data_IF_334487080681
#
_entry.id   IF_334487080681
#
_cell.length_a   1.000
_cell.length_b   1.000
_cell.length_c   1.000
_cell.angle_alpha   90.00
_cell.angle_beta   90.00
_cell.angle_gamma   90.00
#
_symmetry.space_group_name_H-M   'P 1'
#
loop_
_entity.id
_entity.type
_entity.pdbx_description
1 polymer ?
#
# COMPACT_ATOMS: atom_id res chain seq x y z
N UNK A 1 21.68 -0.34 9.11
CA UNK A 1 21.88 -0.81 7.38
C UNK A 1 20.93 -1.74 7.04
N UNK A 2 19.91 -1.44 6.21
CA UNK A 2 18.93 -2.16 6.25
C UNK A 2 19.25 -3.25 5.55
N UNK A 3 18.85 -4.59 5.68
CA UNK A 3 19.53 -5.69 4.86
C UNK A 3 19.06 -5.71 3.41
N UNK A 4 17.84 -4.95 3.26
CA UNK A 4 17.20 -4.56 1.89
C UNK A 4 17.89 -4.50 0.71
N UNK A 5 18.44 -3.20 1.29
CA UNK A 5 19.43 -2.42 0.67
C UNK A 5 21.11 -2.91 0.33
N UNK A 6 21.35 -3.90 0.76
CA UNK A 6 22.67 -4.27 0.87
C UNK A 6 22.25 -5.19 -0.46
N UNK A 7 21.08 -6.56 -0.31
CA UNK A 7 20.95 -6.60 -1.48
C UNK A 7 20.56 -6.49 -2.66
N UNK A 8 20.17 -5.22 -2.85
CA UNK A 8 19.85 -4.44 -4.21
C UNK A 8 21.21 -4.12 -4.70
N UNK A 9 22.26 -3.35 -3.89
CA UNK A 9 23.75 -3.03 -4.01
C UNK A 9 24.54 -4.31 -4.51
N UNK A 10 24.05 -5.17 -4.45
CA UNK A 10 24.93 -6.81 -4.37
C UNK A 10 24.75 -7.05 -5.66
N UNK A 11 23.31 -7.21 -6.25
CA UNK A 11 22.95 -7.26 -7.39
C UNK A 11 23.01 -6.20 -8.19
N UNK A 12 22.81 -4.87 -8.45
CA UNK A 12 23.36 -4.18 -8.68
C UNK A 12 24.78 -4.36 -9.44
N UNK A 13 25.51 -4.49 -8.70
CA UNK A 13 27.08 -3.79 -8.71
C UNK A 13 27.67 -5.25 -9.84
N UNK A 14 26.83 -6.84 -9.52
CA UNK A 14 26.76 -7.89 -10.70
C UNK A 14 27.03 -7.63 -11.76
N UNK A 15 25.61 -6.89 -11.84
CA UNK A 15 24.72 -6.61 -13.29
C UNK A 15 26.13 -5.54 -13.99
N UNK A 16 26.45 -4.51 -13.13
CA UNK A 16 27.31 -3.62 -13.93
C UNK A 16 28.36 -4.32 -14.32
N UNK A 17 29.34 -5.37 -13.95
CA UNK A 17 30.56 -6.08 -13.84
C UNK A 17 30.59 -6.80 -15.12
N UNK A 18 29.11 -7.66 -15.26
CA UNK A 18 28.69 -8.59 -16.54
C UNK A 18 28.57 -7.61 -17.40
N UNK A 19 28.05 -6.03 -17.23
CA UNK A 19 27.67 -5.34 -18.56
C UNK A 19 29.61 -5.18 -18.85
N UNK A 20 29.81 -4.74 -17.93
CA UNK A 20 32.06 -4.18 -18.03
C UNK A 20 32.14 -5.25 -18.84
N UNK A 21 32.01 -6.40 -18.88
CA UNK A 21 32.77 -7.42 -19.33
C UNK A 21 32.07 -7.91 -20.96
N UNK A 22 31.12 -7.06 -21.03
CA UNK A 22 30.84 -7.77 -22.90
C UNK A 22 31.39 -6.38 -24.02
N UNK A 23 30.86 -5.11 -22.93
CA UNK A 23 30.99 -3.50 -23.33
C UNK A 23 30.92 -2.64 -22.67
N UNK A 24 31.98 -1.99 -22.58
CA UNK A 24 32.28 -0.41 -21.68
C UNK A 24 31.26 0.45 -21.64
N UNK A 25 30.98 0.96 -23.16
CA UNK A 25 29.75 1.63 -22.96
C UNK A 25 28.78 1.76 -22.87
N UNK A 26 28.51 0.64 -22.71
CA UNK A 26 26.97 -0.13 -21.95
C UNK A 26 26.90 0.28 -20.38
N UNK A 27 27.87 0.26 -19.94
CA UNK A 27 28.18 -0.08 -18.90
C UNK A 27 28.15 1.61 -18.06
N UNK A 28 28.82 2.22 -19.03
CA UNK A 28 28.34 3.95 -18.24
C UNK A 28 27.57 4.37 -18.38
N UNK A 29 26.26 4.26 -19.35
CA UNK A 29 24.90 4.46 -19.46
C UNK A 29 24.36 4.23 -18.50
N UNK A 30 24.61 2.74 -17.66
CA UNK A 30 23.62 1.62 -17.03
C UNK A 30 23.75 2.65 -15.44
N UNK A 31 22.63 3.24 -15.38
CA UNK A 31 21.61 3.78 -14.21
C UNK A 31 21.17 2.44 -13.02
N UNK A 32 21.13 2.93 -12.16
CA UNK A 32 20.60 2.05 -10.92
C UNK A 32 18.98 1.88 -11.75
N UNK A 33 18.16 2.72 -12.01
CA UNK A 33 16.68 2.86 -12.28
C UNK A 33 16.94 2.10 -13.35
N UNK A 34 17.37 2.08 -14.65
CA UNK A 34 17.57 1.60 -15.90
C UNK A 34 17.85 0.31 -15.12
N UNK A 35 18.42 -0.46 -14.70
CA UNK A 35 18.22 -1.80 -13.80
C UNK A 35 17.13 -2.30 -13.17
N UNK A 36 16.70 -1.57 -12.47
CA UNK A 36 15.13 -1.90 -11.94
C UNK A 36 14.34 -1.84 -12.88
N UNK A 37 14.30 -1.11 -13.63
CA UNK A 37 13.55 -0.65 -15.04
C UNK A 37 13.37 -2.22 -15.42
N UNK A 38 14.66 -2.60 -16.08
CA UNK A 38 14.68 -3.86 -16.88
C UNK A 38 14.07 -5.35 -15.97
N UNK A 39 14.65 -5.04 -15.25
CA UNK A 39 14.21 -6.43 -14.42
C UNK A 39 12.83 -6.10 -14.47
N UNK A 40 11.77 -5.62 -14.32
CA UNK A 40 10.30 -5.77 -13.99
C UNK A 40 9.67 -6.69 -15.62
N UNK A 41 10.56 -7.04 -16.74
CA UNK A 41 10.63 -8.08 -17.40
C UNK A 41 10.85 -9.21 -17.59
N UNK A 42 11.38 -9.62 -16.38
CA UNK A 42 12.17 -11.04 -15.97
C UNK A 42 10.76 -11.85 -15.33
N UNK A 43 11.50 -12.95 -16.24
CA UNK A 43 10.34 -13.81 -15.76
C UNK A 43 10.39 -15.00 -14.26
N UNK A 44 11.88 -14.57 -13.72
CA UNK A 44 11.80 -15.00 -12.62
C UNK A 44 10.86 -14.29 -11.43
N UNK A 45 10.17 -14.80 -10.36
CA UNK A 45 9.63 -14.23 -9.33
C UNK A 45 10.28 -13.09 -8.46
N UNK A 46 11.34 -13.95 -8.18
CA UNK A 46 12.35 -13.22 -7.52
C UNK A 46 12.92 -11.91 -8.15
N UNK A 47 13.44 -12.39 -8.82
CA UNK A 47 13.87 -10.63 -9.90
C UNK A 47 12.92 -9.70 -9.87
N UNK A 48 11.65 -10.43 -10.32
CA UNK A 48 10.23 -9.32 -10.51
C UNK A 48 10.11 -8.46 -8.84
N UNK A 49 10.21 -9.50 -8.02
CA UNK A 49 10.04 -8.72 -6.38
C UNK A 49 11.04 -7.77 -6.07
N UNK A 50 12.29 -8.44 -6.55
CA UNK A 50 13.43 -7.36 -6.43
C UNK A 50 13.45 -6.01 -6.94
N UNK A 51 13.22 -5.81 -8.34
CA UNK A 51 12.84 -4.83 -9.26
C UNK A 51 12.14 -4.32 -8.55
N UNK A 52 10.92 -4.20 -8.46
CA UNK A 52 9.42 -4.03 -7.70
C UNK A 52 9.85 -3.28 -6.65
N UNK A 53 10.27 -4.00 -5.62
CA UNK A 53 11.07 -3.02 -4.24
C UNK A 53 11.92 -2.17 -4.92
N UNK A 54 12.93 -2.11 -5.60
CA UNK A 54 14.16 -1.08 -6.24
C UNK A 54 13.12 -0.04 -6.37
N UNK A 55 12.31 -0.50 -7.70
CA UNK A 55 11.38 1.57 -8.00
C UNK A 55 10.50 1.70 -6.68
N UNK A 56 9.81 1.15 -6.18
CA UNK A 56 9.09 1.37 -4.36
C UNK A 56 9.89 2.24 -3.50
N UNK A 57 11.61 1.69 -3.35
CA UNK A 57 12.44 3.06 -2.82
C UNK A 57 12.98 4.14 -3.53
N UNK A 58 12.90 3.38 -4.98
CA UNK A 58 13.27 4.94 -5.60
C UNK A 58 12.37 6.08 -6.02
N UNK A 59 10.68 5.62 -5.54
CA UNK A 59 9.62 6.14 -5.73
C UNK A 59 10.03 7.43 -4.43
N UNK A 60 9.92 6.49 -3.09
CA UNK A 60 9.95 6.96 -1.68
C UNK A 60 11.08 8.11 -1.75
N UNK A 61 12.07 7.38 -2.45
CA UNK A 61 13.18 9.14 -2.34
C UNK A 61 13.39 10.11 -3.56
N UNK A 62 12.25 10.01 -4.05
CA UNK A 62 12.28 11.50 -5.22
C UNK A 62 12.96 11.41 -6.16
N UNK A 63 13.10 10.10 -6.50
CA UNK A 63 13.48 9.60 -7.88
C UNK A 63 12.21 9.34 -8.96
N UNK A 64 10.93 9.88 -8.82
CA UNK A 64 10.15 9.32 -9.61
C UNK A 64 9.32 9.92 -10.85
N UNK A 65 10.47 11.17 -11.39
CA UNK A 65 9.86 11.42 -12.64
C UNK A 65 10.65 10.16 -13.71
N UNK A 66 11.80 10.28 -13.41
CA UNK A 66 12.66 9.11 -14.69
C UNK A 66 11.93 8.02 -14.62
N UNK A 67 11.83 7.27 -13.03
CA UNK A 67 11.51 6.24 -13.13
C UNK A 67 10.25 5.89 -13.60
N UNK A 68 8.71 6.96 -13.48
CA UNK A 68 7.77 6.96 -14.33
C UNK A 68 7.77 6.70 -16.05
N UNK A 69 8.78 8.04 -16.58
CA UNK A 69 8.82 8.04 -17.61
C UNK A 69 9.29 6.85 -17.99
N UNK A 70 10.15 5.79 -17.65
CA UNK A 70 10.80 4.53 -18.24
C UNK A 70 9.80 3.68 -18.02
N UNK A 71 9.26 3.40 -17.14
CA UNK A 71 8.12 2.14 -16.59
C UNK A 71 6.79 2.77 -17.67
N UNK A 72 6.77 3.75 -17.66
CA UNK A 72 5.71 3.94 -18.89
C UNK A 72 6.00 3.57 -20.23
N UNK A 73 7.20 3.96 -20.33
CA UNK A 73 7.27 3.73 -21.98
C UNK A 73 7.39 2.70 -22.33
N UNK A 74 7.11 1.09 -21.64
CA UNK A 74 6.76 -0.25 -22.12
C UNK A 74 5.13 -0.64 -21.35
N UNK A 75 4.47 -0.59 -22.56
CA UNK A 75 3.09 -1.00 -22.38
C UNK A 75 2.81 -2.77 -21.42
N UNK A 76 4.12 -3.41 -21.70
CA UNK A 76 4.50 -4.80 -21.16
C UNK A 76 4.76 -4.54 -20.01
N UNK A 77 5.23 -3.47 -19.39
CA UNK A 77 5.76 -3.48 -17.78
C UNK A 77 4.59 -3.04 -17.25
N UNK A 78 3.67 -1.72 -17.74
CA UNK A 78 2.27 -1.22 -16.85
C UNK A 78 1.47 -2.80 -16.99
N UNK A 79 1.32 -3.57 -18.65
CA UNK A 79 -0.13 -4.18 -17.82
C UNK A 79 0.79 -5.34 -16.90
N UNK A 80 2.08 -5.87 -16.75
CA UNK A 80 2.39 -6.70 -15.64
C UNK A 80 2.35 -6.02 -14.35
N UNK A 81 2.58 -4.92 -13.81
CA UNK A 81 2.08 -4.36 -12.86
C UNK A 81 0.60 -4.40 -12.61
N UNK A 82 -0.03 -3.81 -13.67
CA UNK A 82 -1.74 -3.78 -13.23
C UNK A 82 -2.52 -5.51 -12.88
N UNK A 83 -1.76 -6.15 -13.78
CA UNK A 83 -1.89 -8.20 -13.46
C UNK A 83 -1.73 -8.42 -12.28
N UNK A 84 -0.91 -8.12 -11.66
CA UNK A 84 0.00 -8.31 -10.28
C UNK A 84 -0.83 -7.87 -9.20
N UNK A 85 -1.51 -6.43 -9.01
CA UNK A 85 -2.67 -5.47 -8.79
C UNK A 85 -4.17 -7.33 -8.74
N UNK A 86 -4.02 -7.59 -9.72
CA UNK A 86 -5.50 -8.65 -9.88
C UNK A 86 -5.31 -9.81 -9.69
N UNK A 87 -3.92 -10.05 -9.11
CA UNK A 87 -3.72 -11.70 -9.26
C UNK A 87 -3.69 -11.64 -7.67
N UNK A 88 -4.82 -13.05 -7.41
CA UNK A 88 -4.57 -13.53 -5.86
C UNK A 88 -3.58 -14.47 -5.83
N UNK A 89 -3.17 -14.85 -6.37
CA UNK A 89 -2.03 -15.65 -6.40
C UNK A 89 -0.49 -15.07 -6.30
N UNK A 90 -0.42 -13.72 -6.19
CA UNK A 90 0.98 -13.41 -5.91
C UNK A 90 0.52 -13.00 -4.24
N UNK A 91 1.77 -13.17 -3.93
CA UNK A 91 2.02 -12.77 -2.54
C UNK A 91 1.88 -11.25 -2.28
N UNK A 92 1.16 -10.81 -1.22
CA UNK A 92 0.55 -9.83 -0.47
C UNK A 92 1.33 -8.77 -0.67
N UNK A 93 2.83 -8.73 0.06
CA UNK A 93 3.75 -7.44 -0.33
C UNK A 93 4.31 -7.19 -1.62
N UNK A 94 4.28 -8.47 -2.76
CA UNK A 94 4.07 -7.94 -3.85
C UNK A 94 3.72 -7.38 -5.07
N UNK A 95 2.29 -7.66 -4.60
CA UNK A 95 0.77 -7.09 -4.79
C UNK A 95 0.68 -5.08 -4.20
N UNK A 96 0.79 -5.21 -3.31
CA UNK A 96 1.34 -3.56 -2.29
C UNK A 96 2.29 -3.20 -2.68
N UNK A 97 3.46 -3.25 -2.99
CA UNK A 97 4.65 -2.63 -3.70
C UNK A 97 4.57 -2.37 -5.51
N UNK A 98 3.65 -3.04 -5.76
CA UNK A 98 3.36 -3.15 -7.07
C UNK A 98 2.15 -2.02 -7.04
N UNK A 99 0.98 -1.62 -6.16
CA UNK A 99 -0.14 -0.85 -5.60
C UNK A 99 0.94 0.09 -5.62
N UNK A 100 1.78 0.45 -5.04
CA UNK A 100 2.45 1.93 -5.00
C UNK A 100 3.04 2.13 -6.07
N UNK A 101 4.14 1.38 -6.70
CA UNK A 101 4.02 1.73 -7.87
C UNK A 101 3.02 2.42 -8.92
N UNK A 102 2.02 1.48 -9.01
CA UNK A 102 1.12 2.27 -9.88
C UNK A 102 0.54 3.14 -9.78
N UNK A 103 0.07 3.87 -7.99
CA UNK A 103 -0.18 4.93 -7.83
C UNK A 103 0.58 5.72 -8.54
N UNK A 104 2.35 5.70 -7.73
CA UNK A 104 3.04 6.66 -8.22
C UNK A 104 2.64 6.92 -9.87
N UNK A 105 2.69 6.15 -10.70
CA UNK A 105 2.33 6.49 -12.52
C UNK A 105 1.17 6.82 -12.54
N UNK A 106 -0.21 6.42 -11.54
CA UNK A 106 -1.39 7.44 -11.70
C UNK A 106 -1.24 8.65 -11.34
N UNK A 107 -0.35 9.46 -10.68
CA UNK A 107 0.13 10.55 -10.44
C UNK A 107 0.39 11.76 -11.60
N UNK A 108 0.77 11.37 -12.20
CA UNK A 108 1.17 12.05 -13.70
C UNK A 108 -0.14 12.29 -14.76
N UNK A 109 0.16 12.80 -15.75
CA UNK A 109 -0.84 13.12 -17.28
C UNK A 109 -0.97 11.72 -17.92
N UNK A 110 -0.73 10.20 -16.44
CA UNK A 110 -0.93 9.21 -17.48
C UNK A 110 -2.45 8.37 -17.21
N UNK A 111 -2.85 7.90 -18.64
CA UNK A 111 -4.08 7.63 -18.86
C UNK A 111 -3.78 6.09 -18.16
N UNK A 112 -4.20 5.76 -17.40
CA UNK A 112 -3.63 3.92 -17.22
C UNK A 112 -4.65 3.68 -16.86
N UNK A 113 -6.02 4.09 -17.08
CA UNK A 113 -7.40 3.83 -17.13
C UNK A 113 -7.65 3.63 -18.57
N UNK A 114 -6.75 4.17 -19.81
CA UNK A 114 -6.81 3.52 -21.11
C UNK A 114 -6.10 2.21 -21.23
N UNK A 115 -6.03 1.92 -20.31
CA UNK A 115 -5.85 0.18 -20.44
C UNK A 115 -6.69 -0.56 -20.00
N UNK A 116 -7.18 -1.61 -21.29
CA UNK A 116 -8.04 -2.69 -20.92
C UNK A 116 -7.81 -3.13 -19.59
N UNK A 117 -9.22 -3.19 -18.90
CA UNK A 117 -9.01 -3.93 -17.64
C UNK A 117 -8.48 -3.18 -16.24
N UNK A 118 -7.70 -2.42 -16.62
CA UNK A 118 -6.96 -1.52 -15.64
C UNK A 118 -7.71 -0.98 -14.15
N UNK A 119 -9.46 -0.52 -14.50
CA UNK A 119 -10.21 -0.71 -13.19
C UNK A 119 -10.57 -1.79 -12.44
N UNK A 120 -10.12 -3.18 -13.27
CA UNK A 120 -11.01 -4.02 -12.64
C UNK A 120 -9.94 -5.03 -11.58
N UNK A 121 -8.68 -4.79 -12.35
CA UNK A 121 -6.94 -4.97 -11.61
C UNK A 121 -7.25 -3.91 -10.44
N UNK A 122 -7.55 -2.71 -9.86
CA UNK A 122 -7.38 -1.72 -9.13
C UNK A 122 -8.85 -2.12 -8.29
N UNK A 123 -10.04 -2.37 -8.80
CA UNK A 123 -10.73 -3.02 -8.08
C UNK A 123 -10.40 -3.97 -7.38
N UNK A 124 -9.76 -5.38 -7.39
CA UNK A 124 -9.44 -6.12 -6.82
C UNK A 124 -8.60 -6.04 -5.49
N UNK A 125 -7.89 -4.48 -5.24
CA UNK A 125 -8.14 -4.02 -3.88
C UNK A 125 -8.40 -3.68 -3.12
N UNK A 126 -9.62 -3.70 -3.64
CA UNK A 126 -10.73 -3.03 -2.55
C UNK A 126 -11.78 -3.83 -1.83
N UNK A 127 -11.45 -5.08 -2.35
CA UNK A 127 -12.13 -6.54 -1.42
C UNK A 127 -11.58 -7.10 -0.27
N UNK A 128 -10.27 -6.86 -0.39
CA UNK A 128 -9.28 -7.03 0.78
C UNK A 128 -9.21 -7.14 2.03
N UNK A 129 -10.88 -6.48 2.53
CA UNK A 129 -10.51 -6.08 3.99
C UNK A 129 -10.03 -6.59 5.19
N UNK A 130 -9.11 -7.41 4.95
CA UNK A 130 -7.97 -7.97 6.05
C UNK A 130 -6.77 -7.11 5.76
N UNK A 131 -6.34 -6.41 5.01
CA UNK A 131 -5.35 -5.79 4.40
C UNK A 131 -5.78 -4.27 3.95
N UNK A 132 -6.02 -3.17 5.49
CA UNK A 132 -6.80 -2.04 4.91
C UNK A 132 -5.76 -1.24 4.27
N UNK A 133 -3.90 -1.67 4.00
CA UNK A 133 -3.04 -1.10 3.34
C UNK A 133 -3.17 -1.27 1.68
N UNK A 134 -4.12 -2.05 1.81
CA UNK A 134 -3.96 -2.85 -0.18
C UNK A 134 -5.03 -1.95 -0.54
N UNK A 135 -6.51 -1.54 0.70
CA UNK A 135 -7.46 -0.61 -0.26
C UNK A 135 -6.76 0.46 -0.02
N UNK A 136 -6.05 1.43 0.58
CA UNK A 136 -5.64 2.51 0.77
C UNK A 136 -5.16 2.70 -0.41
N UNK A 137 -4.10 2.08 -0.72
CA UNK A 137 -3.61 2.11 -2.12
C UNK A 137 -4.56 2.03 -3.38
N UNK A 138 -5.40 0.98 -3.26
CA UNK A 138 -6.75 1.37 -4.36
C UNK A 138 -7.20 1.98 -4.62
N UNK A 139 -7.77 2.90 -3.00
CA UNK A 139 -8.46 4.37 -3.81
C UNK A 139 -7.21 5.29 -3.95
N UNK A 140 -6.01 5.27 -3.45
CA UNK A 140 -4.97 6.22 -4.16
C UNK A 140 -4.68 6.08 -5.34
N UNK A 141 -5.12 5.36 -6.08
CA UNK A 141 -4.70 4.86 -7.16
C UNK A 141 -5.87 5.37 -7.82
N UNK A 142 -7.08 5.33 -7.52
CA UNK A 142 -8.69 5.98 -8.03
C UNK A 142 -8.60 7.11 -8.28
N UNK A 143 -7.89 7.75 -6.60
CA UNK A 143 -8.14 9.22 -6.84
C UNK A 143 -7.20 10.06 -7.91
N UNK A 144 -6.32 9.32 -8.01
CA UNK A 144 -5.17 9.95 -8.47
C UNK A 144 -5.71 9.87 -9.93
N UNK A 145 -6.36 8.47 -10.68
CA UNK A 145 -6.92 8.22 -11.78
C UNK A 145 -8.20 9.36 -11.95
N UNK A 146 -8.43 9.86 -10.78
CA UNK A 146 -9.96 10.72 -11.22
C UNK A 146 -9.39 12.22 -11.19
N UNK A 147 -8.42 12.48 -11.45
CA UNK A 147 -7.66 14.10 -11.78
C UNK A 147 -7.79 13.86 -13.04
N UNK A 148 -7.82 13.22 -13.59
CA UNK A 148 -8.22 14.15 -15.36
C UNK A 148 -10.04 13.33 -15.50
N UNK A 149 -10.51 14.48 -16.07
CA UNK A 149 -11.78 14.03 -16.44
C UNK A 149 -12.20 13.10 -17.16
N UNK A 150 -11.67 12.49 -18.18
CA UNK A 150 -12.25 11.28 -18.54
C UNK A 150 -12.18 10.31 -17.83
N UNK A 151 -11.12 9.96 -17.25
CA UNK A 151 -10.80 9.11 -16.21
C UNK A 151 -12.16 8.79 -15.23
N UNK A 152 -12.49 9.67 -14.92
CA UNK A 152 -13.57 10.25 -13.63
C UNK A 152 -14.70 9.50 -14.92
N UNK A 153 -15.17 10.39 -16.07
CA UNK A 153 -16.42 9.81 -16.49
C UNK A 153 -16.12 7.78 -16.46
N UNK A 154 -15.04 7.68 -16.75
CA UNK A 154 -15.07 6.12 -16.56
C UNK A 154 -15.56 4.99 -15.63
N UNK A 155 -14.51 5.57 -14.87
CA UNK A 155 -14.65 5.34 -12.62
C UNK A 155 -16.13 5.75 -12.74
N UNK A 156 -16.82 6.52 -12.76
CA UNK A 156 -18.21 6.64 -12.57
C UNK A 156 -19.28 5.67 -13.70
N UNK A 157 -19.05 5.46 -14.51
CA UNK A 157 -19.79 4.50 -15.37
C UNK A 157 -19.45 3.02 -14.96
N UNK A 158 -18.39 2.65 -13.87
CA UNK A 158 -18.02 0.92 -13.53
C UNK A 158 -19.45 1.21 -12.35
N UNK A 159 -20.28 0.64 -12.55
CA UNK A 159 -20.97 -0.08 -11.70
C UNK A 159 -20.67 -0.80 -10.70
N UNK A 160 -19.85 -1.79 -10.92
CA UNK A 160 -19.20 -2.91 -10.36
C UNK A 160 -18.21 -2.22 -9.39
N UNK A 161 -17.50 -1.36 -9.99
CA UNK A 161 -16.23 -0.58 -9.25
C UNK A 161 -17.20 0.39 -7.77
N UNK A 162 -17.93 0.85 -7.93
CA UNK A 162 -19.10 2.11 -7.48
C UNK A 162 -19.73 0.77 -6.09
N UNK A 163 -20.21 0.05 -6.59
CA UNK A 163 -20.94 -1.07 -5.75
C UNK A 163 -19.94 -1.14 -4.43
N UNK A 164 -18.52 -1.66 -4.90
CA UNK A 164 -17.35 -2.22 -4.05
C UNK A 164 -16.97 -1.03 -3.10
N UNK A 165 -17.03 0.35 -3.70
CA UNK A 165 -16.63 1.74 -2.88
C UNK A 165 -17.51 1.76 -1.97
N UNK A 166 -19.44 1.68 -2.26
CA UNK A 166 -20.30 1.86 -1.61
C UNK A 166 -20.21 0.83 -0.11
N UNK A 167 -20.11 -0.73 -0.35
CA UNK A 167 -19.93 -1.37 0.55
C UNK A 167 -18.90 -1.37 1.41
N UNK A 168 -17.60 -0.53 1.42
CA UNK A 168 -16.36 -0.47 1.84
C UNK A 168 -16.88 0.94 2.96
N UNK A 169 -17.61 1.71 2.47
CA UNK A 169 -18.25 3.18 3.29
C UNK A 169 -19.10 2.66 4.20
N UNK A 170 -20.03 1.49 3.82
CA UNK A 170 -20.91 1.02 4.88
C UNK A 170 -20.08 0.64 5.90
N UNK A 171 -19.33 -0.46 5.34
CA UNK A 171 -18.25 -1.29 6.53
C UNK A 171 -17.51 -0.64 7.64
N UNK A 172 -17.05 0.86 6.90
CA UNK A 172 -16.29 1.59 7.86
C UNK A 172 -17.46 2.68 8.76
N UNK A 173 -18.47 2.90 8.49
CA UNK A 173 -19.57 3.40 9.20
C UNK A 173 -20.45 2.64 10.25
N UNK A 174 -20.14 1.13 10.16
CA UNK A 174 -20.44 0.37 11.00
C UNK A 174 -19.34 -0.09 12.15
N UNK A 175 -18.26 -0.04 11.83
CA UNK A 175 -16.91 0.57 13.20
C UNK A 175 -17.21 1.38 13.85
N UNK A 176 -17.56 2.50 13.45
CA UNK A 176 -17.27 3.88 13.76
C UNK A 176 -18.26 3.87 15.21
N UNK A 177 -19.52 3.03 14.62
CA UNK A 177 -20.44 2.97 16.32
C UNK A 177 -20.04 2.32 17.55
N UNK A 178 -19.17 1.30 17.58
CA UNK A 178 -18.81 0.37 18.27
C UNK A 178 -17.55 0.60 18.97
N UNK A 179 -17.55 1.91 20.11
CA UNK A 179 -16.70 2.17 20.89
C UNK A 179 -18.00 2.44 22.21
N UNK A 180 -18.15 1.47 23.89
CA UNK A 180 -18.81 1.87 24.38
C UNK A 180 -18.05 2.68 24.90
N UNK A 181 -18.50 3.90 25.30
CA UNK A 181 -18.44 4.68 26.74
C UNK A 181 -18.80 3.80 27.83
N UNK A 182 -17.76 3.31 28.93
CA UNK A 182 -18.46 2.96 29.55
C UNK A 182 -17.85 4.55 30.39
N UNK A 183 -18.97 5.22 31.08
CA UNK A 183 -18.93 6.26 32.05
C UNK A 183 -18.26 6.12 33.80
N UNK A 184 -17.65 6.90 33.84
CA UNK A 184 -17.19 6.67 35.28
C UNK A 184 -18.78 6.75 36.21
N UNK A 185 -18.70 5.98 37.56
CA UNK A 185 -19.18 6.44 38.62
C UNK A 185 -18.66 5.54 40.00
N UNK A 186 -18.53 6.20 40.97
CA UNK A 186 -17.72 6.10 42.20
C UNK A 186 -18.28 5.34 43.00
N UNK A 187 -17.80 4.66 43.81
CA UNK A 187 -17.93 4.04 45.42
C UNK A 187 -16.71 2.60 46.16
N UNK A 188 -15.67 3.18 47.01
CA UNK A 188 -15.43 2.31 47.93
C UNK A 188 -16.83 2.72 49.36
N UNK A 189 -16.77 1.68 50.04
CA UNK A 189 -15.83 1.70 51.27
C UNK A 189 -15.65 0.60 51.76
N UNK A 190 -14.50 0.31 51.69
CA UNK A 190 -13.89 -0.17 53.74
C UNK A 190 -14.32 -0.90 54.41
N UNK A 191 -13.06 -1.51 55.05
CA UNK A 191 -13.29 -2.65 56.25
C UNK A 191 -12.88 -3.80 56.48
N UNK A 192 -12.65 -4.91 56.40
CA UNK A 192 -12.03 -5.54 57.61
C UNK A 192 -10.86 -6.29 57.99
N UNK A 193 -10.31 -5.93 59.07
CA UNK A 193 -8.96 -6.86 59.42
C UNK A 193 -8.98 -8.37 59.56
N UNK A 194 -7.69 -8.62 59.53
CA UNK A 194 -7.61 -10.17 59.90
C UNK A 194 -5.92 -10.99 60.22
N UNK A 195 -5.15 -10.74 61.18
CA UNK A 195 -3.80 -10.95 61.82
C UNK A 195 -3.79 -12.38 61.62
N UNK A 196 -2.76 -13.35 61.13
CA UNK A 196 -1.54 -13.82 61.92
C UNK A 196 -0.53 -14.65 60.93
N UNK A 197 0.05 -14.69 61.20
CA UNK A 197 2.09 -15.52 61.47
C UNK A 197 1.56 -17.24 60.89
N UNK A 198 2.46 -17.65 60.00
CA UNK A 198 4.02 -18.07 60.84
C UNK A 198 4.82 -19.05 59.41
N UNK A 199 6.45 -18.84 59.71
CA UNK A 199 7.19 -18.96 58.79
C UNK A 199 7.26 -20.36 57.66
N UNK A 200 7.87 -19.88 56.36
CA UNK A 200 9.14 -20.79 57.19
C UNK A 200 9.77 -21.27 54.98
N UNK A 201 10.69 -21.17 54.82
CA UNK A 201 11.71 -21.97 53.81
C UNK A 201 12.15 -21.38 52.69
N UNK A 202 13.23 -21.00 52.56
CA UNK A 202 14.24 -21.39 51.65
C UNK A 202 14.17 -20.91 49.82
N UNK A 203 14.79 -20.43 49.80
CA UNK A 203 15.64 -20.23 48.19
C UNK A 203 14.93 -20.55 47.05
N UNK A 204 14.97 -19.83 45.86
CA UNK A 204 15.77 -19.76 44.93
C UNK A 204 15.78 -18.25 44.20
N UNK A 205 16.54 -17.54 43.55
CA UNK A 205 17.10 -16.85 42.80
C UNK A 205 15.82 -16.58 41.73
N UNK A 206 14.77 -15.97 41.64
CA UNK A 206 14.02 -15.52 40.32
C UNK A 206 14.90 -14.34 39.58
N UNK A 207 15.24 -14.68 38.68
CA UNK A 207 15.80 -13.90 37.49
C UNK A 207 14.68 -12.66 36.98
N UNK A 208 14.21 -11.59 37.55
CA UNK A 208 12.98 -10.99 36.50
C UNK A 208 13.32 -10.52 35.91
N UNK A 209 13.02 -11.25 34.79
CA UNK A 209 12.94 -10.17 33.48
C UNK A 209 11.62 -9.59 33.33
N UNK A 210 11.71 -8.10 33.01
CA UNK A 210 10.29 -7.70 32.78
C UNK A 210 9.71 -7.55 31.61
N UNK A 211 8.87 -8.67 31.99
CA UNK A 211 7.83 -9.26 30.77
C UNK A 211 6.81 -7.68 30.38
N UNK A 212 7.08 -6.93 29.74
CA UNK A 212 6.37 -5.73 29.21
C UNK A 212 7.06 -5.49 27.63
N UNK A 213 5.88 -5.58 26.97
CA UNK A 213 4.40 -5.17 26.45
C UNK A 213 4.38 -5.95 24.71
N UNK A 214 4.26 -6.73 24.35
CA UNK A 214 3.56 -6.88 23.07
C UNK A 214 2.61 -7.39 23.07
N UNK A 215 1.57 -5.85 23.40
CA UNK A 215 0.15 -5.43 22.73
C UNK A 215 -0.38 -4.11 22.55
N UNK A 216 0.46 -2.90 22.96
CA UNK A 216 0.66 -2.12 22.52
C UNK A 216 0.82 -1.32 20.77
N UNK A 217 1.64 -2.20 20.17
CA UNK A 217 2.14 -1.39 18.96
C UNK A 217 1.24 -2.14 17.53
N UNK A 218 0.59 -3.13 17.84
CA UNK A 218 -0.56 -3.60 17.05
C UNK A 218 -1.82 -3.22 16.64
N UNK A 219 -2.25 -2.67 17.84
CA UNK A 219 -3.40 -1.62 18.47
C UNK A 219 -3.34 -0.33 17.84
N UNK A 220 -2.30 0.42 17.71
CA UNK A 220 -1.92 1.19 16.79
C UNK A 220 -1.70 1.09 15.52
N UNK A 221 -0.79 0.95 14.95
CA UNK A 221 -0.78 0.47 13.82
C UNK A 221 -2.32 0.20 13.09
N UNK A 222 -3.18 -0.77 13.88
CA UNK A 222 -4.70 -0.69 13.16
C UNK A 222 -5.34 0.39 13.01
N UNK A 223 -5.16 1.14 14.02
CA UNK A 223 -5.64 2.26 13.94
C UNK A 223 -5.31 3.73 12.89
N UNK A 224 -4.09 3.41 12.84
CA UNK A 224 -3.52 4.69 12.30
C UNK A 224 -4.21 4.28 10.61
N UNK A 225 -3.84 3.05 10.44
CA UNK A 225 -4.14 2.38 8.43
C UNK A 225 -5.75 3.07 8.27
N UNK A 226 -6.77 2.48 9.84
CA UNK A 226 -8.33 2.77 9.47
C UNK A 226 -8.58 4.13 9.17
N UNK A 227 -7.53 5.41 9.93
CA UNK A 227 -7.58 6.46 9.76
C UNK A 227 -7.22 7.09 8.28
N UNK A 228 -6.14 6.19 7.64
CA UNK A 228 -5.52 6.74 6.31
C UNK A 228 -6.38 6.06 5.85
N UNK A 229 -7.73 5.11 5.77
CA UNK A 229 -8.40 4.51 4.79
C UNK A 229 -9.80 5.38 5.00
N UNK A 230 -10.16 5.92 5.98
CA UNK A 230 -11.57 6.54 5.74
C UNK A 230 -10.88 8.06 5.46
N UNK A 231 -9.71 8.90 5.34
CA UNK A 231 -9.31 9.87 4.29
C UNK A 231 -9.28 9.89 3.13
N UNK A 232 -8.66 8.92 2.60
CA UNK A 232 -8.78 8.50 0.97
C UNK A 232 -9.86 8.19 0.40
N UNK A 233 -10.77 7.09 1.19
CA UNK A 233 -12.33 7.48 1.09
C UNK A 233 -12.73 8.73 0.88
N UNK A 234 -12.78 9.07 1.74
CA UNK A 234 -13.87 10.53 1.40
C UNK A 234 -12.85 11.58 0.85
N UNK A 235 -11.57 11.25 0.22
CA UNK A 235 -11.27 12.43 -0.90
C UNK A 235 -11.36 11.55 -2.24
N UNK A 236 -11.66 10.33 -2.53
CA UNK A 236 -11.82 9.87 -3.33
C UNK A 236 -13.94 10.08 -4.12
N UNK A 237 -14.52 9.95 -2.75
CA UNK A 237 -16.35 9.98 -2.87
C UNK A 237 -16.29 11.69 -3.11
N UNK A 238 -15.80 12.62 -2.65
CA UNK A 238 -15.89 13.96 -2.91
C UNK A 238 -15.69 13.93 -5.03
N UNK A 239 -14.38 13.57 -4.77
CA UNK A 239 -13.75 13.31 -6.33
C UNK A 239 -15.16 13.23 -7.24
N UNK A 240 -15.77 12.13 -6.80
CA UNK A 240 -17.01 11.35 -7.51
C UNK A 240 -17.99 12.28 -7.97
N UNK A 241 -18.71 12.93 -6.64
CA UNK A 241 -19.86 13.66 -6.42
C UNK A 241 -19.35 15.07 -7.41
N UNK A 242 -18.38 15.60 -7.61
CA UNK A 242 -18.04 16.80 -7.96
C UNK A 242 -18.21 16.53 -9.38
N UNK A 243 -18.10 15.28 -9.83
CA UNK A 243 -17.99 15.40 -11.24
C UNK A 243 -19.55 14.79 -11.29
N UNK A 244 -20.34 14.52 -10.69
CA UNK A 244 -21.69 13.95 -10.95
C UNK A 244 -22.45 15.14 -10.89
N UNK A 245 -22.32 16.47 -10.34
CA UNK A 245 -22.93 17.76 -10.61
C UNK A 245 -22.48 18.44 -11.08
N UNK A 246 -21.36 18.41 -12.50
CA UNK A 246 -21.50 19.39 -13.29
C UNK A 246 -22.01 19.24 -13.93
N UNK A 247 -23.33 20.19 -14.72
CA UNK A 247 -24.02 20.35 -16.23
C UNK A 247 -23.15 19.84 -17.26
N UNK A 248 -22.75 19.05 -18.02
CA UNK A 248 -22.16 18.77 -19.32
C UNK A 248 -22.70 20.14 -20.57
N UNK A 249 -21.77 21.50 -20.23
CA UNK A 249 -21.67 22.03 -21.51
C UNK A 249 -21.87 21.77 -22.62
N UNK A 250 -22.95 21.25 -23.20
CA UNK A 250 -22.92 20.65 -24.73
C UNK A 250 -22.24 21.85 -25.54
N UNK A 251 -20.84 22.12 -26.00
CA UNK A 251 -20.30 23.03 -27.41
C UNK A 251 -20.99 22.47 -28.31
N UNK A 252 -21.89 22.96 -28.97
CA UNK A 252 -22.84 23.39 -29.88
C UNK A 252 -21.96 23.53 -31.31
#
# INVERSE_FOLDING_TARGET
MPFVLKKFLKAYTKDIRERCAKDLAVAEEASFVSYAVGLLESESPEEYLLAARMLDCLIKNGQDASTRTRVLGSRRKVKRLLHTLGSTQESTELRLVAARIVADLAAGDVQLAKFPGSLICVSSLLIDTGRPELIVQGLTILQRLARDPNNRVDICKDEELLKKITVLAEILATKTKTKPEASRSIAQPDDNEGIHEISSGGNDIEMQFPMQTSHKASDQENEDGMKELQEALLSLTSLIVQSMTMPQVVHS
#
